data_IF_606397483106
#
_entry.id   IF_606397483106
#
_cell.length_a   1.000
_cell.length_b   1.000
_cell.length_c   1.000
_cell.angle_alpha   90.00
_cell.angle_beta   90.00
_cell.angle_gamma   90.00
#
_symmetry.space_group_name_H-M   'P 1'
#
loop_
_entity.id
_entity.type
_entity.pdbx_description
1 polymer ?
#
# COMPACT_ATOMS: atom_id res chain seq x y z
N UNK A 1 -12.45 3.66 -14.41
CA UNK A 1 -11.07 3.96 -14.35
C UNK A 1 -10.37 3.15 -13.80
N UNK A 2 -9.34 2.74 -13.91
CA UNK A 2 -8.42 1.73 -13.78
C UNK A 2 -7.71 2.10 -12.38
N UNK A 3 -8.09 1.75 -10.91
CA UNK A 3 -7.39 1.19 -10.07
C UNK A 3 -6.26 0.94 -9.74
N UNK A 4 -6.09 -0.26 -10.62
CA UNK A 4 -5.21 -1.33 -10.60
C UNK A 4 -4.17 -1.15 -11.95
N UNK A 5 -3.05 -1.60 -11.08
CA UNK A 5 -1.77 -1.55 -11.90
C UNK A 5 -1.84 -2.95 -12.88
N UNK A 6 -2.82 -3.86 -12.62
CA UNK A 6 -3.25 -4.62 -12.93
C UNK A 6 -4.33 -5.04 -13.95
N UNK A 7 -4.07 -5.52 -15.38
CA UNK A 7 -5.49 -5.22 -16.83
C UNK A 7 -6.87 -6.53 -16.11
N UNK A 8 -7.41 -5.76 -15.57
CA UNK A 8 -9.04 -6.91 -15.61
C UNK A 8 -10.04 -7.29 -16.49
N UNK A 9 -9.70 -8.19 -17.06
CA UNK A 9 -10.69 -8.53 -18.47
C UNK A 9 -11.81 -9.22 -17.87
N UNK A 10 -13.44 -9.20 -18.70
CA UNK A 10 -13.47 -8.21 -19.36
C UNK A 10 -12.88 -6.40 -18.25
N UNK A 11 -13.15 -5.39 -19.40
CA UNK A 11 -12.80 -3.98 -18.74
C UNK A 11 -14.27 -3.79 -18.72
N UNK A 12 -15.53 -4.34 -19.48
CA UNK A 12 -16.97 -3.64 -18.86
C UNK A 12 -17.00 -3.77 -17.49
N UNK A 13 -16.88 -4.56 -17.09
CA UNK A 13 -17.03 -5.34 -15.56
C UNK A 13 -16.06 -4.65 -14.18
N UNK A 14 -14.81 -4.10 -15.08
CA UNK A 14 -14.01 -3.80 -14.02
C UNK A 14 -14.50 -3.82 -12.48
N UNK A 15 -15.23 -2.72 -12.17
CA UNK A 15 -15.90 -2.35 -10.81
C UNK A 15 -16.18 -3.92 -10.08
N UNK A 16 -17.07 -4.48 -10.67
CA UNK A 16 -17.67 -5.61 -10.29
C UNK A 16 -16.48 -6.44 -9.83
N UNK A 17 -15.46 -6.86 -10.43
CA UNK A 17 -13.92 -7.72 -10.79
C UNK A 17 -12.71 -7.18 -9.60
N UNK A 18 -12.57 -5.98 -9.27
CA UNK A 18 -11.60 -4.83 -8.75
C UNK A 18 -11.55 -5.35 -7.16
N UNK A 19 -12.62 -5.50 -6.78
CA UNK A 19 -12.92 -5.92 -5.00
C UNK A 19 -12.00 -7.14 -4.89
N UNK A 20 -12.36 -8.27 -5.52
CA UNK A 20 -11.62 -9.54 -5.91
C UNK A 20 -10.34 -9.59 -6.27
N UNK A 21 -9.73 -8.94 -7.18
CA UNK A 21 -8.51 -8.46 -7.52
C UNK A 21 -7.69 -7.90 -6.64
N UNK A 22 -8.48 -6.81 -5.90
CA UNK A 22 -7.33 -6.54 -4.94
C UNK A 22 -7.28 -7.43 -3.75
N UNK A 23 -8.11 -8.00 -3.41
CA UNK A 23 -8.17 -9.23 -2.24
C UNK A 23 -6.57 -10.30 -2.54
N UNK A 24 -6.59 -10.32 -3.86
CA UNK A 24 -5.73 -11.32 -4.04
C UNK A 24 -4.57 -10.60 -3.60
N UNK A 25 -4.07 -9.56 -3.21
CA UNK A 25 -2.83 -8.45 -3.28
C UNK A 25 -1.58 -8.90 -4.33
N UNK A 26 -1.89 -8.41 -5.60
CA UNK A 26 -0.81 -9.05 -6.58
C UNK A 26 0.09 -8.74 -6.71
N UNK A 27 0.45 -7.04 -6.38
CA UNK A 27 1.68 -6.49 -5.68
C UNK A 27 2.74 -7.20 -5.01
N UNK A 28 2.18 -8.61 -3.92
CA UNK A 28 2.53 -8.91 -2.97
C UNK A 28 3.55 -10.11 -3.35
N UNK A 29 2.87 -10.67 -4.41
CA UNK A 29 3.21 -12.20 -4.66
C UNK A 29 4.54 -12.33 -6.04
N UNK A 30 5.13 -13.24 -5.98
CA UNK A 30 6.37 -13.59 -6.73
C UNK A 30 6.06 -14.96 -7.04
N UNK A 31 7.10 -15.65 -8.33
CA UNK A 31 6.75 -16.65 -8.74
C UNK A 31 5.89 -17.40 -9.01
N UNK A 32 5.70 -18.50 -8.49
CA UNK A 32 4.42 -19.74 -8.34
C UNK A 32 3.11 -19.32 -7.95
N UNK A 33 2.81 -18.44 -6.88
CA UNK A 33 2.14 -17.44 -6.85
C UNK A 33 1.35 -16.36 -7.24
N UNK A 34 2.25 -15.91 -7.76
CA UNK A 34 2.08 -15.02 -9.14
C UNK A 34 1.09 -15.64 -10.23
N UNK A 35 1.97 -16.56 -10.97
CA UNK A 35 1.45 -17.56 -11.95
C UNK A 35 0.00 -17.94 -11.59
N UNK A 36 -0.03 -18.32 -10.25
CA UNK A 36 -1.16 -18.76 -9.82
C UNK A 36 -2.60 -17.91 -10.19
N UNK A 37 -2.52 -16.36 -10.14
CA UNK A 37 -3.39 -15.46 -10.02
C UNK A 37 -3.21 -15.23 -11.04
N UNK A 38 -2.04 -14.67 -12.05
CA UNK A 38 -2.64 -14.55 -13.99
C UNK A 38 -3.25 -16.05 -13.96
N UNK A 39 -3.52 -17.29 -14.25
CA UNK A 39 -4.18 -18.40 -14.00
C UNK A 39 -5.48 -18.10 -13.74
N UNK A 40 -6.16 -18.03 -12.93
CA UNK A 40 -7.28 -17.52 -12.10
C UNK A 40 -7.64 -16.07 -13.09
N UNK A 41 -7.20 -14.94 -13.17
CA UNK A 41 -7.44 -14.08 -14.36
C UNK A 41 -7.65 -14.39 -15.56
N UNK A 42 -7.32 -15.06 -16.00
CA UNK A 42 -7.43 -15.90 -17.48
C UNK A 42 -8.59 -16.83 -17.41
N UNK A 43 -9.30 -17.37 -16.10
CA UNK A 43 -9.92 -18.41 -15.84
C UNK A 43 -11.23 -17.37 -15.67
N UNK A 44 -11.20 -15.97 -14.98
CA UNK A 44 -12.44 -15.31 -14.85
C UNK A 44 -12.30 -14.43 -16.00
N UNK A 45 -11.22 -13.77 -16.89
CA UNK A 45 -11.54 -13.34 -17.90
C UNK A 45 -13.01 -14.96 -19.40
N UNK A 46 -12.88 -15.79 -19.09
CA UNK A 46 -13.41 -17.02 -19.99
C UNK A 46 -14.62 -17.11 -19.27
N UNK A 47 -14.49 -17.10 -18.05
CA UNK A 47 -15.60 -17.17 -17.26
C UNK A 47 -17.07 -16.33 -17.94
N UNK A 48 -16.43 -14.60 -17.88
CA UNK A 48 -17.00 -13.57 -18.36
C UNK A 48 -17.76 -14.07 -19.63
N UNK A 49 -17.71 -14.89 -20.29
CA UNK A 49 -18.26 -14.97 -21.84
C UNK A 49 -19.39 -15.79 -21.52
N UNK A 50 -19.26 -15.99 -20.58
CA UNK A 50 -21.33 -16.93 -19.89
C UNK A 50 -21.59 -16.25 -19.19
N UNK A 51 -23.01 -15.84 -19.75
CA UNK A 51 -24.21 -14.89 -19.31
C UNK A 51 -24.49 -14.87 -17.78
N UNK A 52 -24.90 -16.49 -17.56
CA UNK A 52 -25.20 -17.37 -16.47
C UNK A 52 -24.31 -17.10 -14.97
N UNK A 53 -23.09 -16.89 -15.29
CA UNK A 53 -22.52 -16.68 -14.37
C UNK A 53 -22.34 -15.11 -13.96
N UNK A 54 -21.86 -14.49 -15.01
CA UNK A 54 -21.78 -12.97 -15.00
C UNK A 54 -23.20 -12.12 -14.35
N UNK A 55 -24.15 -12.95 -15.16
CA UNK A 55 -25.71 -12.43 -14.26
C UNK A 55 -25.58 -12.95 -12.19
N UNK A 56 -25.83 -14.60 -12.04
CA UNK A 56 -25.29 -14.44 -10.94
C UNK A 56 -24.27 -13.47 -10.05
N UNK A 57 -22.93 -13.34 -10.75
CA UNK A 57 -21.83 -12.63 -9.74
C UNK A 57 -22.59 -10.69 -9.82
N UNK A 58 -22.96 -10.40 -10.79
CA UNK A 58 -23.75 -8.99 -10.78
C UNK A 58 -24.48 -9.28 -9.24
N UNK A 59 -25.53 -10.19 -9.30
CA UNK A 59 -26.92 -10.54 -8.11
C UNK A 59 -25.96 -10.35 -6.70
N UNK A 60 -24.69 -11.56 -6.67
CA UNK A 60 -23.69 -11.56 -5.74
C UNK A 60 -22.97 -10.11 -5.30
N UNK A 61 -22.97 -9.57 -6.37
CA UNK A 61 -21.95 -8.05 -5.93
C UNK A 61 -23.28 -7.15 -5.57
N UNK A 62 -24.14 -7.17 -5.84
CA UNK A 62 -25.46 -6.20 -5.56
C UNK A 62 -25.58 -6.55 -4.12
N UNK A 63 -25.86 -7.62 -3.46
CA UNK A 63 -25.85 -8.15 -2.39
C UNK A 63 -25.01 -7.80 -1.44
N UNK A 64 -23.82 -8.37 -1.79
CA UNK A 64 -22.66 -7.45 -1.02
C UNK A 64 -22.52 -5.70 -1.07
N UNK A 65 -23.28 -4.89 -2.15
CA UNK A 65 -23.08 -3.48 -1.70
C UNK A 65 -24.50 -3.27 -1.29
N UNK A 66 -25.64 -3.96 -1.21
CA UNK A 66 -26.64 -3.69 -0.12
C UNK A 66 -26.25 -4.23 1.22
N UNK A 67 -25.28 -4.94 1.39
CA UNK A 67 -25.14 -5.62 3.12
C UNK A 67 -24.13 -4.32 3.71
N UNK A 68 -23.48 -3.13 3.05
CA UNK A 68 -22.86 -2.03 3.06
C UNK A 68 -21.78 -1.91 2.73
N UNK A 69 -21.48 -2.72 1.83
CA UNK A 69 -19.98 -2.82 1.19
C UNK A 69 -19.86 -0.96 0.17
N UNK A 70 -18.31 -0.68 0.04
CA UNK A 70 -18.31 0.58 0.02
C UNK A 70 -16.95 0.40 -0.69
N UNK A 71 -16.39 1.40 -2.16
CA UNK A 71 -15.17 0.97 -2.47
C UNK A 71 -13.77 1.07 -1.87
N UNK A 72 -14.37 2.33 -0.74
CA UNK A 72 -13.13 2.42 0.54
C UNK A 72 -12.67 1.95 1.08
N UNK A 73 -13.21 0.62 1.17
CA UNK A 73 -12.93 -0.34 2.60
C UNK A 73 -11.84 -1.08 1.67
N UNK A 74 -11.12 -1.91 2.36
CA UNK A 74 -9.91 -2.75 2.25
C UNK A 74 -10.05 -3.78 2.41
N UNK A 75 -10.48 -4.07 0.82
CA UNK A 75 -10.45 -5.78 0.57
C UNK A 75 -9.36 -6.70 0.55
N UNK A 76 -7.83 -6.24 0.66
CA UNK A 76 -6.82 -6.90 0.40
C UNK A 76 -6.29 -6.86 2.70
N UNK A 77 -7.11 -5.62 2.70
CA UNK A 77 -7.00 -6.43 4.83
C UNK A 77 -7.53 -7.82 5.05
N UNK A 78 -8.95 -7.99 4.43
CA UNK A 78 -9.68 -9.23 4.40
C UNK A 78 -9.27 -10.52 4.11
N UNK A 79 -8.54 -10.08 2.69
CA UNK A 79 -9.14 -11.80 1.61
C UNK A 79 -9.77 -12.07 1.55
N UNK A 80 -9.76 -13.39 0.97
CA UNK A 80 -10.37 -14.06 0.18
C UNK A 80 -11.11 -14.48 1.28
N UNK A 81 -10.49 -15.00 2.02
CA UNK A 81 -11.15 -16.17 3.55
C UNK A 81 -9.97 -15.41 5.26
N UNK A 82 -10.80 -15.60 5.85
CA UNK A 82 -10.38 -15.62 7.33
C UNK A 82 -8.97 -15.95 7.24
N UNK A 83 -8.60 -17.38 6.89
CA UNK A 83 -7.10 -17.66 7.06
C UNK A 83 -6.14 -16.70 6.42
N UNK A 84 -6.63 -15.82 5.26
CA UNK A 84 -5.83 -15.15 3.98
C UNK A 84 -5.40 -13.87 5.38
N UNK A 85 -6.01 -13.61 6.68
CA UNK A 85 -6.03 -12.38 7.04
C UNK A 85 -4.46 -12.06 7.32
N UNK A 86 -3.70 -11.24 7.84
CA UNK A 86 -2.30 -10.98 7.86
C UNK A 86 -2.28 -11.10 9.50
N UNK A 87 -0.90 -11.49 9.99
CA UNK A 87 -0.85 -11.83 11.24
C UNK A 87 -0.12 -10.30 11.66
N UNK A 88 -0.73 -10.07 12.95
CA UNK A 88 -0.49 -8.65 13.76
C UNK A 88 0.86 -9.26 14.55
N UNK A 89 1.59 -7.58 14.03
CA UNK A 89 2.77 -7.61 14.84
C UNK A 89 3.20 -6.29 15.25
N UNK A 90 2.97 -6.39 17.09
CA UNK A 90 2.72 -5.17 17.44
C UNK A 90 4.22 -4.32 17.11
N UNK A 91 5.16 -5.46 17.10
CA UNK A 91 6.97 -4.52 16.98
C UNK A 91 6.66 -3.81 15.73
N UNK A 92 5.71 -3.61 14.19
CA UNK A 92 5.27 -3.05 13.62
C UNK A 92 5.37 -1.42 14.35
N UNK A 93 4.07 -1.49 15.72
CA UNK A 93 3.87 0.58 16.06
C UNK A 93 4.93 0.36 16.92
N UNK A 94 5.88 -0.41 17.76
CA UNK A 94 6.59 0.00 18.51
C UNK A 94 8.25 0.63 17.94
N UNK A 95 8.29 0.37 16.74
CA UNK A 95 9.20 0.55 15.89
C UNK A 95 9.07 2.10 14.84
N UNK A 96 8.01 2.60 15.42
CA UNK A 96 7.59 4.12 14.34
C UNK A 96 8.25 5.11 15.26
N UNK A 97 8.19 5.13 16.37
CA UNK A 97 9.20 6.31 17.08
C UNK A 97 10.22 6.24 16.52
N UNK A 98 10.74 5.07 16.13
CA UNK A 98 12.42 5.06 15.95
C UNK A 98 12.92 5.56 14.36
N UNK A 99 11.52 4.78 13.46
CA UNK A 99 11.10 5.28 12.18
C UNK A 99 11.26 7.36 12.19
N UNK A 100 10.16 7.90 12.97
CA UNK A 100 10.54 9.44 13.06
C UNK A 100 11.84 9.61 12.97
N UNK A 101 12.59 9.53 14.07
CA UNK A 101 13.83 9.73 14.30
C UNK A 101 15.14 9.24 12.98
N UNK A 102 14.75 8.20 12.36
CA UNK A 102 15.23 7.67 10.96
C UNK A 102 14.65 8.47 9.76
N UNK A 103 13.95 9.04 9.85
CA UNK A 103 13.52 10.26 8.96
C UNK A 103 13.84 11.56 9.14
N UNK A 104 14.20 12.03 10.29
CA UNK A 104 14.43 13.33 10.82
C UNK A 104 15.00 14.31 9.30
N UNK A 105 16.16 13.57 9.38
CA UNK A 105 17.16 14.34 8.11
C UNK A 105 16.46 14.90 7.14
N UNK A 106 15.38 14.18 6.33
CA UNK A 106 14.27 14.43 5.09
C UNK A 106 12.45 14.53 5.27
N UNK A 107 12.45 14.67 7.30
CA UNK A 107 11.06 14.83 7.36
C UNK A 107 10.48 16.70 6.91
N UNK A 108 11.76 17.74 6.65
CA UNK A 108 10.73 18.93 6.03
C UNK A 108 10.41 18.58 4.56
N UNK A 109 11.65 17.92 3.65
CA UNK A 109 11.93 17.25 2.55
C UNK A 109 10.27 16.92 1.97
N UNK A 110 10.05 16.01 2.78
CA UNK A 110 9.05 14.90 2.41
C UNK A 110 7.35 15.25 2.79
N UNK A 111 7.58 16.53 3.71
CA UNK A 111 6.20 17.31 3.97
C UNK A 111 5.90 18.08 2.30
N UNK A 112 6.91 18.71 2.41
CA UNK A 112 6.84 19.61 0.88
C UNK A 112 6.36 19.03 -0.27
N UNK A 113 7.06 17.27 -0.66
CA UNK A 113 7.05 16.23 -1.60
C UNK A 113 5.86 16.03 -1.22
N UNK A 114 5.27 15.54 -0.39
CA UNK A 114 3.74 15.25 0.05
C UNK A 114 3.06 16.07 -0.56
N UNK A 115 2.78 17.55 0.14
CA UNK A 115 2.04 18.40 -0.36
C UNK A 115 1.75 18.68 -1.44
N UNK A 116 2.75 18.69 -2.36
CA UNK A 116 2.60 19.07 -3.63
C UNK A 116 2.22 18.25 -5.00
N UNK A 117 2.86 16.59 -4.74
CA UNK A 117 2.47 15.67 -5.10
C UNK A 117 0.92 15.04 -4.45
N UNK A 118 0.43 15.41 -3.79
CA UNK A 118 -1.19 15.23 -3.54
C UNK A 118 -2.10 16.65 -4.17
N UNK A 119 -1.32 17.39 -4.10
CA UNK A 119 -2.43 18.39 -5.06
C UNK A 119 -2.04 17.96 -6.91
N UNK A 120 -1.93 16.72 -7.24
CA UNK A 120 -1.25 16.59 -8.30
C UNK A 120 -3.08 15.75 -8.64
N UNK A 121 -3.93 16.27 -9.53
CA UNK A 121 -5.39 16.03 -9.94
C UNK A 121 -5.35 14.42 -10.27
N UNK A 122 -4.05 14.50 -11.49
CA UNK A 122 -4.30 12.57 -11.82
C UNK A 122 -3.80 12.00 -11.00
N UNK A 123 -4.05 10.80 -10.45
CA UNK A 123 -3.65 9.46 -9.49
C UNK A 123 -2.08 9.45 -9.76
N UNK A 124 -2.38 8.84 -11.55
CA UNK A 124 -1.18 7.90 -11.95
C UNK A 124 0.08 8.57 -11.95
N UNK A 125 -0.36 10.43 -11.67
CA UNK A 125 1.10 11.11 -11.91
C UNK A 125 1.40 11.76 -10.53
N UNK A 126 0.58 11.34 -8.91
CA UNK A 126 1.40 11.65 -8.03
C UNK A 126 2.40 10.66 -7.99
N UNK A 127 2.71 9.16 -7.92
CA UNK A 127 3.56 8.77 -7.73
C UNK A 127 5.28 9.20 -8.58
N UNK A 128 4.69 9.35 -9.76
CA UNK A 128 5.69 10.17 -10.69
C UNK A 128 6.60 10.86 -10.23
N UNK A 129 5.16 12.28 -9.57
CA UNK A 129 5.44 13.30 -9.32
C UNK A 129 6.19 13.69 -7.80
N UNK A 130 5.72 12.24 -7.40
CA UNK A 130 6.67 12.60 -5.84
C UNK A 130 7.97 11.81 -5.96
N UNK A 131 8.27 10.80 -6.94
CA UNK A 131 9.61 10.06 -7.07
C UNK A 131 10.73 11.19 -7.90
N UNK A 132 10.12 12.30 -8.87
CA UNK A 132 10.92 12.93 -10.00
C UNK A 132 11.65 13.76 -8.84
N UNK A 133 10.84 14.58 -8.28
CA UNK A 133 11.40 15.85 -7.16
C UNK A 133 12.45 15.17 -6.08
N UNK A 134 11.98 14.05 -5.64
CA UNK A 134 12.76 13.38 -4.74
C UNK A 134 14.44 12.99 -4.84
N UNK A 135 14.53 12.63 -5.97
CA UNK A 135 15.41 11.98 -6.93
C UNK A 135 16.68 12.92 -6.54
N UNK A 136 16.20 14.15 -6.58
CA UNK A 136 17.13 15.88 -6.75
C UNK A 136 16.67 16.26 -5.52
N UNK A 137 16.30 16.97 -4.76
CA UNK A 137 15.95 17.81 -3.92
C UNK A 137 16.47 17.31 -2.35
N UNK A 138 16.24 15.60 -2.52
CA UNK A 138 16.75 14.88 -1.27
C UNK A 138 18.35 14.90 -0.96
N UNK A 139 18.69 14.62 -2.12
CA UNK A 139 20.66 14.57 -2.14
C UNK A 139 21.00 15.92 -2.19
N UNK A 140 20.21 16.53 -2.99
CA UNK A 140 20.74 18.61 -2.41
C UNK A 140 20.54 19.11 -1.25
N UNK A 141 18.99 18.73 -0.46
CA UNK A 141 19.08 19.32 0.70
C UNK A 141 19.80 18.39 2.01
N UNK A 142 20.17 17.29 1.55
CA UNK A 142 21.02 16.89 2.29
C UNK A 142 22.88 17.13 2.66
N UNK A 143 23.27 17.62 1.34
CA UNK A 143 24.74 18.19 1.03
C UNK A 143 24.30 19.73 1.80
N UNK A 144 23.36 20.74 1.36
CA UNK A 144 23.02 21.59 1.74
C UNK A 144 23.35 21.62 3.52
N UNK A 145 22.06 20.90 3.93
CA UNK A 145 21.49 20.77 5.81
C UNK A 145 22.77 20.06 6.26
N UNK A 146 23.59 18.73 5.84
CA UNK A 146 24.44 18.18 6.72
C UNK A 146 26.05 18.87 6.20
N UNK A 147 25.99 19.94 5.62
CA UNK A 147 27.19 20.76 5.67
C UNK A 147 26.89 21.76 6.75
N UNK A 148 25.45 22.25 6.89
CA UNK A 148 25.59 23.45 7.68
C UNK A 148 25.99 22.64 9.19
N UNK A 149 25.27 21.82 9.31
CA UNK A 149 25.35 20.56 11.02
C UNK A 149 26.81 20.32 10.95
N UNK A 150 27.63 20.52 10.16
CA UNK A 150 28.53 19.71 10.33
C UNK A 150 29.41 21.15 10.66
N UNK A 151 29.32 21.67 9.58
CA UNK A 151 29.77 23.10 10.54
C UNK A 151 29.95 23.57 11.54
N UNK A 152 28.51 23.11 11.99
CA UNK A 152 28.07 23.84 13.33
C UNK A 152 28.84 22.73 14.43
N UNK A 153 28.84 21.97 14.34
CA UNK A 153 29.61 20.79 14.84
C UNK A 153 30.88 20.74 14.84
N UNK A 154 31.53 21.52 13.84
CA UNK A 154 32.91 21.31 13.95
C UNK A 154 33.67 22.68 14.47
N UNK A 155 32.59 23.76 14.01
CA UNK A 155 32.97 25.11 15.07
C UNK A 155 33.05 24.88 16.71
N UNK A 156 32.04 23.61 17.09
CA UNK A 156 32.27 23.95 18.56
C UNK A 156 33.09 22.53 19.01
N UNK A 157 33.93 22.15 18.66
CA UNK A 157 34.90 21.39 18.64
C UNK A 157 34.52 19.76 18.87
N UNK A 158 33.46 19.56 18.57
CA UNK A 158 32.40 18.06 19.13
C UNK A 158 32.78 17.38 18.37
N UNK A 159 33.01 17.61 16.57
CA UNK A 159 33.17 16.47 15.80
C UNK A 159 33.65 16.93 14.33
N UNK A 160 34.82 16.73 13.65
CA UNK A 160 35.62 17.30 12.70
C UNK A 160 34.34 17.17 11.37
N UNK A 161 34.74 17.98 10.48
CA UNK A 161 33.47 18.72 9.25
C UNK A 161 33.05 17.40 8.64
N UNK A 162 34.09 16.73 8.12
CA UNK A 162 33.83 15.64 7.35
C UNK A 162 32.96 14.31 7.91
N UNK A 163 33.96 14.02 9.12
CA UNK A 163 32.82 13.28 10.07
C UNK A 163 31.35 13.30 10.21
N UNK A 164 31.24 14.65 10.64
CA UNK A 164 29.58 14.95 11.01
C UNK A 164 28.93 14.95 9.73
N UNK A 165 29.39 15.43 8.75
CA UNK A 165 28.90 15.67 7.20
C UNK A 165 28.72 14.20 6.85
N UNK A 166 29.39 13.42 6.75
CA UNK A 166 29.30 11.82 6.70
C UNK A 166 28.26 10.80 7.28
N UNK A 167 28.51 11.32 8.64
CA UNK A 167 27.40 10.89 9.53
C UNK A 167 26.20 10.80 9.20
N UNK A 168 25.84 12.64 9.03
CA UNK A 168 24.58 13.06 8.37
C UNK A 168 24.08 12.42 7.34
N UNK A 169 25.02 12.57 6.19
CA UNK A 169 24.68 11.38 5.55
C UNK A 169 24.44 10.17 5.05
N UNK A 170 24.93 9.40 5.98
CA UNK A 170 24.63 8.10 6.33
C UNK A 170 23.17 7.96 6.79
N UNK A 171 22.85 9.07 7.89
CA UNK A 171 21.62 9.10 8.98
C UNK A 171 20.25 9.19 7.52
N UNK A 172 20.62 10.12 7.17
CA UNK A 172 19.86 10.72 5.77
C UNK A 172 19.22 9.28 4.96
N UNK A 173 20.36 8.76 4.24
CA UNK A 173 20.09 8.07 3.43
C UNK A 173 19.43 6.54 3.73
N UNK A 174 20.08 5.87 5.27
CA UNK A 174 19.55 4.66 5.60
C UNK A 174 18.13 4.83 6.47
N UNK A 175 18.45 6.46 6.75
CA UNK A 175 17.33 6.54 8.23
C UNK A 175 16.11 6.36 7.08
N UNK A 176 15.73 7.14 6.16
CA UNK A 176 14.84 6.88 4.93
C UNK A 176 14.30 5.56 4.26
N UNK A 177 15.17 4.73 4.20
CA UNK A 177 15.14 3.25 4.19
C UNK A 177 14.03 2.69 5.20
N UNK A 178 14.73 2.64 6.52
CA UNK A 178 14.52 2.44 7.52
C UNK A 178 12.88 2.96 7.97
N UNK A 179 12.88 4.29 7.87
CA UNK A 179 11.67 4.42 7.51
C UNK A 179 10.54 4.13 6.17
N UNK A 180 10.48 3.72 5.43
CA UNK A 180 10.27 3.08 4.65
C UNK A 180 9.33 1.67 4.76
N UNK A 181 10.39 0.76 5.54
CA UNK A 181 10.46 -0.19 6.00
C UNK A 181 9.38 -0.24 7.14
N UNK A 182 9.51 0.53 8.39
CA UNK A 182 8.91 0.43 9.34
C UNK A 182 7.41 0.81 8.96
N UNK A 183 7.06 2.00 7.94
CA UNK A 183 5.53 2.40 7.44
C UNK A 183 5.35 1.27 6.99
N UNK A 184 5.74 0.05 6.11
CA UNK A 184 5.26 -0.94 5.57
C UNK A 184 4.93 -2.07 6.25
N UNK A 185 5.74 -2.20 7.54
CA UNK A 185 5.33 -2.81 8.69
C UNK A 185 3.63 -2.52 9.34
N UNK A 186 3.81 -1.35 9.39
CA UNK A 186 2.35 -0.55 9.89
C UNK A 186 1.50 -0.74 9.36
N UNK A 187 1.76 -0.33 7.95
CA UNK A 187 0.06 -0.85 7.08
C UNK A 187 0.28 -2.20 7.21
N UNK A 188 1.14 -2.86 6.93
CA UNK A 188 1.15 -4.44 7.74
C UNK A 188 -0.01 -4.66 9.11
N UNK A 189 0.50 -4.39 9.76
CA UNK A 189 -0.17 -3.98 11.08
C UNK A 189 -1.83 -3.63 10.79
N UNK A 190 -1.78 -2.77 10.47
CA UNK A 190 -3.21 -1.85 10.29
C UNK A 190 -4.03 -2.99 9.33
N UNK A 191 -3.86 -3.33 8.47
CA UNK A 191 -4.20 -4.36 7.67
C UNK A 191 -5.09 -5.48 8.68
N UNK A 192 -4.00 -6.45 8.93
CA UNK A 192 -4.17 -7.23 10.21
C UNK A 192 -5.30 -7.20 10.96
N UNK A 193 -5.46 -5.74 11.92
CA UNK A 193 -6.23 -5.24 12.32
C UNK A 193 -7.98 -5.28 11.77
N UNK A 194 -7.54 -4.77 10.70
CA UNK A 194 -8.82 -4.49 9.79
C UNK A 194 -9.55 -5.41 9.09
N UNK A 195 -8.34 -6.88 8.74
CA UNK A 195 -9.24 -8.15 8.47
C UNK A 195 -9.63 -8.73 9.56
N UNK A 196 -8.58 -8.46 11.18
CA UNK A 196 -9.36 -9.54 12.25
C UNK A 196 -10.37 -8.83 12.57
N UNK A 197 -11.12 -7.13 12.36
CA UNK A 197 -12.29 -6.58 13.08
C UNK A 197 -13.23 -7.21 12.13
N UNK A 198 -12.79 -7.11 10.37
CA UNK A 198 -13.64 -7.30 9.74
C UNK A 198 -14.07 -8.97 9.85
N UNK A 199 -13.52 -10.38 10.02
CA UNK A 199 -13.91 -11.26 10.21
C UNK A 199 -14.28 -11.60 11.97
N UNK A 200 -14.21 -11.06 12.74
CA UNK A 200 -14.38 -11.84 14.14
C UNK A 200 -15.29 -10.60 14.78
N UNK A 201 -15.34 -9.35 14.18
CA UNK A 201 -16.62 -8.15 14.62
C UNK A 201 -17.20 -7.41 13.78
N UNK A 202 -16.98 -8.16 12.48
CA UNK A 202 -18.02 -7.58 11.52
C UNK A 202 -19.28 -7.59 11.45
N UNK A 203 -19.93 -7.20 10.51
CA UNK A 203 -21.43 -7.59 10.62
C UNK A 203 -21.17 -8.90 9.94
N UNK A 204 -22.27 -9.68 10.34
CA UNK A 204 -22.30 -11.00 10.11
C UNK A 204 -22.95 -10.71 8.73
N UNK A 205 -23.65 -10.07 8.13
CA UNK A 205 -24.38 -10.15 6.85
C UNK A 205 -23.49 -9.36 5.73
N UNK A 206 -22.43 -8.86 5.97
CA UNK A 206 -21.65 -7.89 5.36
C UNK A 206 -20.24 -9.00 4.64
N UNK A 207 -20.11 -10.15 5.80
CA UNK A 207 -19.17 -10.99 5.79
C UNK A 207 -19.95 -12.25 4.93
N UNK A 208 -21.11 -12.20 5.15
CA UNK A 208 -21.93 -13.43 4.17
C UNK A 208 -22.09 -13.29 2.53
N UNK A 209 -22.15 -12.16 2.93
CA UNK A 209 -21.78 -11.50 0.93
C UNK A 209 -21.03 -11.62 0.19
N UNK A 210 -19.68 -10.96 0.98
CA UNK A 210 -18.41 -11.17 0.65
C UNK A 210 -18.11 -12.92 0.46
N UNK A 211 -18.36 -13.49 1.72
CA UNK A 211 -18.12 -15.13 1.17
C UNK A 211 -19.01 -15.80 -0.07
N UNK A 212 -20.23 -15.01 -0.17
CA UNK A 212 -20.86 -15.35 -1.32
C UNK A 212 -20.27 -14.70 -3.17
N UNK A 213 -20.33 -13.58 -2.77
CA UNK A 213 -19.36 -12.54 -3.61
C UNK A 213 -18.13 -13.35 -4.34
N UNK A 214 -17.16 -14.07 -3.33
CA UNK A 214 -16.00 -14.72 -3.64
C UNK A 214 -15.78 -15.93 -4.45
N UNK A 215 -17.35 -16.82 -3.53
CA UNK A 215 -17.64 -17.92 -4.11
C UNK A 215 -18.69 -17.45 -5.60
N UNK A 216 -19.17 -16.62 -6.04
CA UNK A 216 -19.74 -16.83 -7.49
C UNK A 216 -18.47 -16.47 -8.52
N UNK A 217 -17.40 -16.06 -8.13
CA UNK A 217 -16.52 -15.82 -8.68
C UNK A 217 -15.33 -16.87 -8.91
N UNK A 218 -15.70 -17.70 -8.09
CA UNK A 218 -14.77 -18.67 -8.33
C UNK A 218 -15.51 -20.12 -9.08
N UNK A 219 -16.74 -19.93 -8.58
CA UNK A 219 -17.50 -21.09 -9.65
C UNK A 219 -17.31 -21.24 -11.09
#
# INVERSE_FOLDING_TARGET
>A
MRKLTLDIQPSKEYDLLEPYVRALRPTEKIGDDWEAILTDLNRIKNSANNETWLSKLKESYEELVSAGFTNSMRTEAWGHDETQTRRKSLLARLLLPIGWLAQAPSAIQHYFINKNGDGVKKIEFRSTFKIGPGMFILPITWIVTGSILAWWLSKNDITPFWIGFAGFYVWANWGNILYGKIVGLNHDYEDAVEGKRFWSQGNNKLIEAWKNYIEAIRS
#
